data_IF_244343535198
#
_entry.id   IF_244343535198
#
_cell.length_a   1.000
_cell.length_b   1.000
_cell.length_c   1.000
_cell.angle_alpha   90.00
_cell.angle_beta   90.00
_cell.angle_gamma   90.00
#
_symmetry.space_group_name_H-M   'P 1'
#
loop_
_entity.id
_entity.type
_entity.pdbx_description
1 polymer ?
#
# COMPACT_ATOMS: atom_id res chain seq x y z
N UNK A 1 5.91 -38.20 4.00
CA UNK A 1 6.09 -37.47 2.93
C UNK A 1 4.69 -37.58 2.00
N UNK A 2 4.02 -36.38 2.72
CA UNK A 2 2.67 -36.03 2.32
C UNK A 2 2.94 -34.98 1.63
N UNK A 3 2.28 -34.47 0.11
CA UNK A 3 2.78 -33.15 -0.55
C UNK A 3 1.70 -32.26 0.20
N UNK A 4 2.52 -31.24 0.19
CA UNK A 4 2.04 -29.97 0.90
C UNK A 4 1.85 -29.02 -0.63
N UNK A 5 0.63 -30.04 -1.86
CA UNK A 5 0.21 -29.30 -3.05
C UNK A 5 -0.94 -28.18 -2.61
N UNK A 6 -1.19 -27.09 -2.94
CA UNK A 6 -2.34 -26.23 -2.95
C UNK A 6 -2.84 -25.46 -1.98
N UNK A 7 -2.07 -24.40 -1.46
CA UNK A 7 -3.58 -23.42 -0.81
C UNK A 7 -2.40 -22.29 -1.32
N UNK A 8 -2.49 -21.67 -2.77
CA UNK A 8 -2.43 -20.57 -3.22
C UNK A 8 -3.37 -19.76 -2.60
N UNK A 9 -2.24 -18.77 -1.66
CA UNK A 9 -3.18 -17.30 -1.26
C UNK A 9 -3.35 -16.41 -2.42
N UNK A 10 -4.63 -16.38 -3.27
CA UNK A 10 -5.31 -15.79 -4.30
C UNK A 10 -6.96 -15.98 -3.39
N UNK A 11 -7.60 -15.00 -2.92
CA UNK A 11 -9.09 -15.15 -2.73
C UNK A 11 -9.33 -15.39 -4.14
N UNK A 12 -10.98 -16.21 -4.28
CA UNK A 12 -11.72 -15.99 -5.16
C UNK A 12 -12.23 -14.66 -5.24
N UNK A 13 -11.76 -13.46 -6.25
CA UNK A 13 -12.48 -12.41 -6.01
C UNK A 13 -13.57 -12.07 -7.03
N UNK A 14 -14.86 -12.35 -6.51
CA UNK A 14 -16.27 -12.46 -7.06
C UNK A 14 -16.72 -10.96 -6.76
N UNK A 15 -16.96 -10.37 -7.99
CA UNK A 15 -17.49 -8.81 -8.32
C UNK A 15 -19.14 -9.21 -7.60
N UNK A 16 -19.41 -9.29 -5.97
CA UNK A 16 -20.82 -9.43 -5.85
C UNK A 16 -21.52 -7.81 -5.89
N UNK A 17 -22.40 -7.82 -7.04
CA UNK A 17 -23.19 -6.59 -7.10
C UNK A 17 -24.34 -6.39 -6.47
N UNK A 18 -24.61 -7.21 -5.43
CA UNK A 18 -25.29 -6.61 -4.05
C UNK A 18 -25.35 -5.48 -3.52
N UNK A 19 -26.12 -4.18 -4.11
CA UNK A 19 -26.42 -3.32 -3.27
C UNK A 19 -27.31 -3.21 -1.97
N UNK A 20 -26.91 -3.54 -0.75
CA UNK A 20 -27.42 -3.76 0.64
C UNK A 20 -28.28 -2.05 0.39
N UNK A 21 -29.83 -1.88 0.22
CA UNK A 21 -30.79 -0.61 0.50
C UNK A 21 -29.58 0.31 2.00
N UNK A 22 -29.12 1.15 1.61
CA UNK A 22 -28.79 2.21 2.62
C UNK A 22 -29.79 2.74 3.51
N UNK A 23 -29.84 2.21 4.66
CA UNK A 23 -30.55 3.55 5.99
C UNK A 23 -30.07 4.53 5.70
N UNK A 24 -31.07 5.88 5.92
CA UNK A 24 -30.75 7.02 5.88
C UNK A 24 -29.54 7.18 6.31
N UNK A 25 -28.82 7.93 6.37
CA UNK A 25 -28.14 8.34 7.59
C UNK A 25 -28.58 9.77 7.98
N UNK A 26 -28.33 9.99 9.74
CA UNK A 26 -29.13 11.19 9.81
C UNK A 26 -28.36 12.43 9.49
N UNK A 27 -29.02 13.30 9.52
CA UNK A 27 -28.64 14.73 8.48
C UNK A 27 -28.30 15.61 9.77
N UNK A 28 -27.44 15.84 9.85
CA UNK A 28 -26.74 17.03 10.77
C UNK A 28 -27.49 18.08 10.79
N UNK A 29 -28.09 18.54 12.08
CA UNK A 29 -28.83 19.11 12.22
C UNK A 29 -28.39 20.71 12.81
N UNK A 30 -27.63 21.91 12.14
CA UNK A 30 -27.29 22.87 12.33
C UNK A 30 -27.30 23.53 13.61
N UNK A 31 -28.78 23.32 14.15
CA UNK A 31 -29.25 23.82 15.47
C UNK A 31 -28.90 22.53 17.03
N UNK A 32 -28.30 21.73 16.49
CA UNK A 32 -27.49 20.54 17.72
C UNK A 32 -26.19 20.20 17.19
N UNK A 33 -25.72 20.43 15.73
CA UNK A 33 -24.44 20.36 15.36
C UNK A 33 -23.08 20.86 16.38
N UNK A 34 -22.70 20.30 17.77
CA UNK A 34 -21.66 20.86 18.21
C UNK A 34 -20.28 20.51 17.38
N UNK A 35 -19.56 20.90 17.61
CA UNK A 35 -18.29 21.56 16.60
C UNK A 35 -16.85 21.06 17.19
N UNK A 36 -16.48 19.78 16.95
CA UNK A 36 -15.42 18.64 17.58
C UNK A 36 -14.06 19.71 17.46
N UNK A 37 -14.20 20.51 18.37
CA UNK A 37 -12.58 21.17 18.53
C UNK A 37 -11.48 20.34 19.18
N UNK A 38 -10.46 20.07 18.20
CA UNK A 38 -9.03 19.31 18.86
C UNK A 38 -8.13 20.38 19.08
N UNK A 39 -7.82 21.34 17.79
CA UNK A 39 -6.41 22.45 17.64
C UNK A 39 -7.15 23.56 17.24
N UNK A 40 -6.52 24.55 17.43
CA UNK A 40 -6.52 25.58 16.87
C UNK A 40 -6.11 25.79 15.63
N UNK A 41 -6.89 26.27 14.53
CA UNK A 41 -7.39 26.16 13.26
C UNK A 41 -7.03 24.73 12.49
N UNK A 42 -7.60 23.64 13.44
CA UNK A 42 -8.48 22.49 12.80
C UNK A 42 -9.81 22.60 11.86
N UNK A 43 -9.87 22.20 10.74
CA UNK A 43 -10.70 22.60 9.77
C UNK A 43 -12.10 22.41 9.92
N UNK A 44 -12.02 21.31 11.06
CA UNK A 44 -13.75 21.74 11.93
C UNK A 44 -13.77 22.42 12.15
N UNK A 45 -13.31 23.55 12.44
CA UNK A 45 -13.18 25.11 13.61
C UNK A 45 -14.02 25.99 12.73
N UNK A 46 -13.25 25.52 11.29
CA UNK A 46 -14.28 27.16 10.22
C UNK A 46 -15.32 27.22 10.04
N UNK A 47 -15.83 28.06 10.01
CA UNK A 47 -16.58 29.39 8.93
C UNK A 47 -17.85 28.26 8.23
N UNK A 48 -16.49 27.78 7.24
CA UNK A 48 -16.96 26.60 6.14
C UNK A 48 -17.88 25.76 6.62
N UNK A 49 -17.59 24.89 7.39
CA UNK A 49 -18.92 23.61 7.68
C UNK A 49 -19.92 24.14 8.20
N UNK A 50 -20.53 25.18 8.57
CA UNK A 50 -21.52 26.06 8.94
C UNK A 50 -22.44 26.02 7.43
N UNK A 51 -21.80 26.37 6.45
CA UNK A 51 -22.09 26.68 5.00
C UNK A 51 -21.82 24.84 4.58
N UNK A 52 -21.16 23.95 4.80
CA UNK A 52 -21.40 22.86 4.50
C UNK A 52 -22.16 21.75 4.98
N UNK A 53 -22.56 22.52 6.31
CA UNK A 53 -24.24 21.78 6.44
C UNK A 53 -24.78 22.29 6.08
N UNK A 54 -25.25 23.60 5.74
CA UNK A 54 -26.56 23.90 5.35
C UNK A 54 -26.71 23.57 3.94
N UNK A 55 -25.47 24.09 3.44
CA UNK A 55 -25.56 23.20 2.08
C UNK A 55 -25.82 21.52 1.47
N UNK A 56 -26.14 20.98 3.18
CA UNK A 56 -26.25 19.90 3.03
C UNK A 56 -25.26 18.34 2.26
N UNK A 57 -24.30 18.90 2.45
CA UNK A 57 -22.32 18.30 1.56
C UNK A 57 -22.07 17.53 2.59
N UNK A 58 -22.32 17.37 4.37
CA UNK A 58 -21.82 16.44 4.92
C UNK A 58 -22.96 15.82 5.61
N UNK A 59 -22.77 14.66 6.12
CA UNK A 59 -23.37 13.91 7.39
C UNK A 59 -23.09 13.53 8.48
N UNK A 60 -23.58 12.77 9.33
CA UNK A 60 -23.12 12.39 11.17
C UNK A 60 -21.61 11.14 10.26
N UNK A 61 -21.81 10.84 9.46
CA UNK A 61 -20.49 9.53 9.08
C UNK A 61 -19.18 10.40 8.63
N UNK A 62 -19.73 11.51 7.27
CA UNK A 62 -18.08 12.34 6.97
C UNK A 62 -17.53 12.92 8.34
N UNK A 63 -17.91 13.55 9.61
CA UNK A 63 -17.98 14.07 10.94
C UNK A 63 -17.19 12.72 11.47
N UNK A 64 -17.79 11.54 11.53
CA UNK A 64 -17.24 10.54 12.44
C UNK A 64 -15.45 9.78 11.57
N UNK A 65 -15.64 9.96 10.32
CA UNK A 65 -14.34 9.88 9.28
C UNK A 65 -13.71 10.73 9.67
N UNK A 66 -13.84 12.17 9.77
CA UNK A 66 -12.69 13.22 10.41
C UNK A 66 -11.94 13.16 11.81
N UNK A 67 -13.17 12.81 12.68
CA UNK A 67 -12.75 12.36 14.08
C UNK A 67 -12.13 10.95 13.94
N UNK A 68 -12.26 10.30 13.02
CA UNK A 68 -11.02 8.60 13.02
C UNK A 68 -9.53 9.46 12.70
N UNK A 69 -9.49 10.28 11.84
CA UNK A 69 -7.99 10.73 11.26
C UNK A 69 -7.46 11.70 11.84
N UNK A 70 -8.00 12.39 13.03
CA UNK A 70 -7.66 13.01 13.79
C UNK A 70 -7.44 12.93 15.05
N UNK A 71 -7.39 11.13 15.33
CA UNK A 71 -7.25 10.32 16.83
C UNK A 71 -6.12 9.38 16.14
N UNK A 72 -6.12 8.81 14.86
CA UNK A 72 -5.38 8.36 14.71
C UNK A 72 -3.46 9.27 14.57
N UNK A 73 -3.74 10.53 13.65
CA UNK A 73 -3.25 11.44 13.79
C UNK A 73 -2.22 11.86 15.40
N UNK A 74 -3.04 11.62 16.61
CA UNK A 74 -2.89 11.94 17.91
C UNK A 74 -2.45 10.87 18.79
N UNK A 75 -2.32 9.28 17.77
CA UNK A 75 -2.20 8.62 18.54
C UNK A 75 -3.29 7.31 19.52
N UNK A 76 -4.37 8.56 19.66
CA UNK A 76 -5.33 7.57 20.47
C UNK A 76 -5.83 6.81 20.13
N UNK A 77 -5.61 5.12 20.36
CA UNK A 77 -6.15 4.24 19.32
C UNK A 77 -7.64 3.41 20.18
N UNK A 78 -8.04 4.31 21.92
CA UNK A 78 -9.12 3.52 22.46
C UNK A 78 -10.40 4.53 21.50
N UNK A 79 -9.84 5.72 21.23
CA UNK A 79 -10.67 6.58 20.61
C UNK A 79 -11.15 6.33 19.18
N UNK A 80 -10.30 5.95 18.55
CA UNK A 80 -10.30 5.51 17.06
C UNK A 80 -11.03 4.25 17.14
N UNK A 81 -11.11 3.34 18.00
CA UNK A 81 -12.07 2.04 18.27
C UNK A 81 -13.05 2.12 18.70
N UNK A 82 -13.28 3.06 19.32
CA UNK A 82 -14.70 3.84 19.85
C UNK A 82 -15.66 4.38 18.87
N UNK A 83 -14.85 5.03 17.90
CA UNK A 83 -15.52 6.08 16.74
C UNK A 83 -15.37 4.46 15.42
N UNK A 84 -14.86 3.78 15.23
CA UNK A 84 -14.81 2.66 14.37
C UNK A 84 -16.25 1.78 14.93
N UNK A 85 -16.35 1.30 16.21
CA UNK A 85 -17.29 0.93 16.57
C UNK A 85 -18.83 1.73 16.47
N UNK A 86 -19.05 2.94 16.35
CA UNK A 86 -19.91 3.36 16.23
C UNK A 86 -20.38 3.70 14.41
N UNK A 87 -19.14 3.58 13.61
CA UNK A 87 -19.68 3.17 12.31
C UNK A 87 -20.24 2.07 12.03
N UNK A 88 -20.13 0.90 12.73
CA UNK A 88 -20.67 -0.33 12.12
C UNK A 88 -21.94 -0.66 12.21
N UNK A 89 -22.85 0.38 13.16
CA UNK A 89 -24.01 0.80 12.83
C UNK A 89 -24.42 1.51 11.78
N UNK A 90 -24.05 2.53 10.90
CA UNK A 90 -23.75 3.21 9.96
C UNK A 90 -23.81 3.14 8.80
N UNK A 91 -22.44 2.12 8.46
CA UNK A 91 -21.60 1.92 7.29
C UNK A 91 -22.21 0.22 7.28
N UNK A 92 -22.74 -0.16 6.57
CA UNK A 92 -22.96 -1.54 6.21
C UNK A 92 -22.69 -1.64 4.58
N UNK A 93 -22.11 -0.71 4.30
CA UNK A 93 -21.70 -1.03 2.50
C UNK A 93 -20.36 -1.91 2.62
N UNK A 94 -20.16 -1.96 1.32
CA UNK A 94 -19.31 -2.73 0.84
C UNK A 94 -18.06 -2.29 1.48
N UNK A 95 -17.84 -1.25 0.83
CA UNK A 95 -16.74 0.08 0.87
C UNK A 95 -16.54 0.22 1.92
N UNK A 96 -17.30 0.55 2.77
CA UNK A 96 -17.33 1.27 3.99
C UNK A 96 -17.28 -0.12 5.22
N UNK A 97 -17.72 -1.42 5.31
CA UNK A 97 -16.83 -2.40 5.93
C UNK A 97 -15.22 -2.31 5.81
N UNK A 98 -15.42 -2.62 4.02
CA UNK A 98 -13.44 -2.43 3.97
C UNK A 98 -12.67 -1.62 4.68
N UNK A 99 -13.79 -0.41 4.68
CA UNK A 99 -12.50 0.95 5.42
C UNK A 99 -12.42 0.74 6.68
N UNK A 100 -13.76 0.38 7.26
CA UNK A 100 -13.50 0.01 9.24
C UNK A 100 -12.95 -1.37 9.05
N UNK A 101 -12.54 -2.27 8.31
CA UNK A 101 -11.98 -3.37 8.87
C UNK A 101 -10.34 -3.06 8.52
N UNK A 102 -10.00 -2.08 7.57
CA UNK A 102 -9.01 -2.09 7.70
C UNK A 102 -7.87 -0.74 8.36
N UNK A 103 -9.08 -0.42 8.99
CA UNK A 103 -8.52 0.95 10.27
C UNK A 103 -8.17 -0.21 11.31
N UNK A 104 -9.08 -0.91 11.65
CA UNK A 104 -9.01 -2.15 12.84
C UNK A 104 -7.75 -2.57 12.64
N UNK A 105 -7.44 -3.14 11.63
CA UNK A 105 -6.39 -3.95 11.10
C UNK A 105 -4.75 -3.37 10.99
N UNK A 106 -5.23 -2.13 11.22
CA UNK A 106 -3.71 -1.51 10.97
C UNK A 106 -3.75 -0.82 12.54
N UNK A 107 -5.15 -0.20 13.48
CA UNK A 107 -4.81 -0.05 15.00
C UNK A 107 -4.18 -1.59 15.53
N UNK A 108 -4.53 -2.70 15.21
CA UNK A 108 -3.82 -3.34 15.83
C UNK A 108 -2.66 -3.99 15.84
N UNK A 109 -1.97 -3.89 13.98
CA UNK A 109 -0.85 -4.32 13.69
C UNK A 109 -0.01 -3.10 14.26
N UNK A 110 -0.51 -1.89 14.88
CA UNK A 110 0.56 -1.10 15.45
C UNK A 110 1.14 -1.11 17.03
N UNK A 111 -0.02 -1.09 17.59
CA UNK A 111 -0.64 -1.52 18.75
C UNK A 111 0.56 -2.91 19.25
N UNK A 112 -0.01 -4.07 18.54
CA UNK A 112 1.00 -5.50 18.49
C UNK A 112 -0.20 -6.36 19.95
N UNK A 113 -1.45 -5.75 19.59
CA UNK A 113 -2.62 -6.84 20.42
C UNK A 113 -2.80 -8.21 19.88
N UNK A 114 -3.16 -7.99 18.79
CA UNK A 114 -3.09 -9.55 18.05
C UNK A 114 -1.74 -10.05 17.24
N UNK A 115 -1.85 -11.69 17.65
CA UNK A 115 -0.78 -12.18 16.94
C UNK A 115 -0.98 -12.01 15.60
N UNK A 116 0.47 -13.04 14.95
CA UNK A 116 0.36 -13.10 13.07
C UNK A 116 -0.79 -13.51 12.80
N UNK A 117 -1.48 -14.48 13.33
CA UNK A 117 -2.22 -15.82 12.91
C UNK A 117 -3.97 -15.06 13.41
N UNK A 118 -3.96 -13.80 14.08
CA UNK A 118 -4.66 -13.72 14.26
C UNK A 118 -5.14 -12.36 13.46
N UNK A 119 -4.09 -11.69 12.96
CA UNK A 119 -4.20 -10.61 11.88
C UNK A 119 -4.39 -11.01 10.34
N UNK A 120 -3.65 -12.71 10.20
CA UNK A 120 -3.77 -12.91 9.18
C UNK A 120 -5.26 -13.56 8.64
N UNK A 121 -5.54 -13.92 9.85
CA UNK A 121 -7.53 -14.30 9.65
C UNK A 121 -7.98 -13.01 9.48
N UNK A 122 -8.19 -12.07 10.42
CA UNK A 122 -8.68 -10.78 10.06
C UNK A 122 -8.21 -10.04 8.71
N UNK A 123 -7.48 -10.36 8.13
CA UNK A 123 -7.14 -9.65 6.39
C UNK A 123 -8.38 -10.63 5.75
N UNK A 124 -7.99 -11.90 6.11
CA UNK A 124 -8.56 -13.14 4.86
C UNK A 124 -10.33 -13.02 5.16
N UNK A 125 -10.62 -13.50 6.59
CA UNK A 125 -11.67 -13.43 6.88
C UNK A 125 -12.83 -12.14 7.08
N UNK A 126 -12.42 -11.11 6.87
CA UNK A 126 -12.82 -9.72 7.45
C UNK A 126 -12.68 -8.48 6.20
N UNK A 127 -11.28 -8.37 5.79
CA UNK A 127 -11.04 -7.65 4.81
C UNK A 127 -11.10 -8.07 3.60
N UNK A 128 -10.65 -9.44 2.74
CA UNK A 128 -10.73 -10.08 1.16
C UNK A 128 -12.24 -9.72 1.22
N UNK A 129 -12.99 -10.65 1.66
CA UNK A 129 -14.15 -10.52 1.54
C UNK A 129 -14.87 -9.30 0.93
N UNK A 130 -14.50 -8.12 1.69
CA UNK A 130 -14.89 -7.02 1.15
C UNK A 130 -14.31 -5.91 0.06
N UNK A 131 -13.18 -6.56 -0.68
CA UNK A 131 -12.42 -5.67 -1.92
C UNK A 131 -13.64 -5.75 -3.06
N UNK A 132 -13.65 -4.57 -3.69
CA UNK A 132 -14.69 -4.73 -4.77
C UNK A 132 -13.59 -3.73 -5.63
N UNK A 133 -12.43 -3.23 -5.87
CA UNK A 133 -11.58 -2.67 -6.39
C UNK A 133 -10.37 -2.94 -6.41
N UNK A 134 -9.55 -2.37 -7.82
CA UNK A 134 -8.11 -2.75 -7.94
C UNK A 134 -7.71 -1.71 -6.33
N UNK A 135 -8.28 -0.54 -6.21
CA UNK A 135 -7.23 -0.02 -5.42
C UNK A 135 -7.63 -0.87 -3.79
N UNK A 136 -8.69 -1.61 -3.48
CA UNK A 136 -8.60 -2.23 -2.53
C UNK A 136 -8.13 -3.07 -2.33
N UNK A 137 -7.65 -4.10 -3.41
CA UNK A 137 -6.57 -5.47 -3.69
C UNK A 137 -5.27 -4.80 -3.46
N UNK A 138 -4.82 -3.61 -3.99
CA UNK A 138 -3.58 -2.78 -3.39
C UNK A 138 -3.40 -3.06 -2.13
N UNK A 139 -4.49 -2.35 -1.83
CA UNK A 139 -4.23 -1.96 -0.21
C UNK A 139 -4.13 -3.55 0.51
N UNK A 140 -4.87 -4.73 0.53
CA UNK A 140 -4.56 -6.08 0.99
C UNK A 140 -3.17 -6.35 0.88
N UNK A 141 -2.66 -6.18 -0.62
CA UNK A 141 -1.10 -6.53 -0.70
C UNK A 141 -0.20 -5.44 0.44
N UNK A 142 -0.40 -4.33 0.22
CA UNK A 142 0.09 -3.29 1.49
C UNK A 142 -0.22 -3.95 2.55
N UNK A 143 -1.15 -4.38 3.67
CA UNK A 143 -1.37 -4.84 4.72
C UNK A 143 -0.47 -5.82 4.88
N UNK A 144 -0.91 -7.05 3.91
CA UNK A 144 -0.15 -8.10 4.03
C UNK A 144 1.34 -8.03 4.13
N UNK A 145 2.17 -7.13 3.16
CA UNK A 145 3.50 -6.76 3.55
C UNK A 145 3.97 -5.75 5.05
N UNK A 146 2.95 -5.18 5.61
CA UNK A 146 2.93 -4.46 6.73
C UNK A 146 2.87 -5.93 7.76
N UNK A 147 2.17 -6.61 7.30
CA UNK A 147 1.95 -7.88 8.35
C UNK A 147 3.54 -8.50 9.04
N UNK A 148 4.07 -8.81 7.43
CA UNK A 148 5.35 -9.74 7.22
C UNK A 148 6.06 -8.70 7.89
N UNK A 149 6.26 -7.49 7.90
CA UNK A 149 7.17 -6.49 8.52
C UNK A 149 7.49 -6.58 9.68
N UNK A 150 6.40 -6.64 9.97
CA UNK A 150 6.48 -6.41 11.63
C UNK A 150 6.54 -7.68 12.69
N UNK A 151 5.83 -9.01 11.84
CA UNK A 151 6.02 -9.79 12.72
C UNK A 151 7.02 -10.73 12.55
N UNK A 152 8.13 -10.99 11.61
CA UNK A 152 9.10 -11.00 10.80
C UNK A 152 9.33 -12.44 11.02
N UNK A 153 8.11 -12.93 10.85
CA UNK A 153 7.84 -14.94 10.47
C UNK A 153 7.82 -15.03 9.48
N UNK A 154 8.37 -16.43 9.16
CA UNK A 154 8.62 -17.02 7.81
C UNK A 154 7.12 -16.85 7.26
N UNK A 155 6.89 -16.02 6.81
CA UNK A 155 6.48 -16.11 4.78
C UNK A 155 6.86 -15.36 4.19
N UNK A 156 8.75 -15.50 3.81
CA UNK A 156 9.24 -14.85 2.89
C UNK A 156 8.57 -14.73 1.37
N UNK A 157 7.94 -16.02 0.47
CA UNK A 157 6.92 -16.04 -0.31
C UNK A 157 6.16 -15.18 -0.57
N UNK A 158 5.25 -15.13 0.76
CA UNK A 158 4.34 -14.15 0.55
C UNK A 158 4.26 -12.66 1.07
N UNK A 159 5.17 -12.58 1.56
CA UNK A 159 5.64 -11.00 1.61
C UNK A 159 6.36 -10.57 0.52
N UNK A 160 7.31 -11.76 -0.49
CA UNK A 160 8.32 -11.19 -1.40
C UNK A 160 7.20 -11.32 -2.74
N UNK A 161 6.09 -11.79 -3.03
CA UNK A 161 4.76 -12.33 -3.88
C UNK A 161 4.21 -10.51 -3.91
N UNK A 162 3.86 -10.29 -2.69
CA UNK A 162 2.95 -9.16 -2.57
C UNK A 162 3.58 -7.66 -2.75
N UNK A 163 5.50 -7.85 -2.58
CA UNK A 163 6.20 -6.67 -2.94
C UNK A 163 6.33 -6.54 -4.37
N UNK A 164 6.09 -7.66 -5.35
CA UNK A 164 6.50 -7.56 -6.29
C UNK A 164 5.19 -7.25 -7.12
N UNK A 165 3.89 -7.33 -6.49
CA UNK A 165 3.06 -7.26 -7.25
C UNK A 165 2.80 -5.85 -7.51
N UNK A 166 3.23 -4.94 -5.80
CA UNK A 166 3.45 -3.57 -5.61
C UNK A 166 3.96 -3.16 -6.72
N UNK A 167 5.27 -3.29 -6.66
CA UNK A 167 6.07 -2.82 -7.70
C UNK A 167 5.82 -2.70 -9.33
N UNK A 168 5.28 -4.03 -9.43
CA UNK A 168 4.73 -4.20 -10.87
C UNK A 168 3.37 -3.41 -11.51
N UNK A 169 2.57 -2.77 -10.59
CA UNK A 169 1.46 -2.39 -10.98
C UNK A 169 2.08 -0.45 -10.67
N UNK A 170 2.61 -0.26 -9.57
CA UNK A 170 2.78 1.18 -9.61
C UNK A 170 4.63 1.05 -9.04
N UNK A 171 5.26 1.62 -9.80
CA UNK A 171 6.62 1.58 -9.75
C UNK A 171 7.19 2.81 -8.96
N UNK A 172 6.26 3.19 -7.39
CA UNK A 172 7.24 3.93 -6.50
C UNK A 172 8.30 3.44 -5.87
N UNK A 173 9.04 4.30 -5.84
CA UNK A 173 10.23 4.26 -4.66
C UNK A 173 10.05 3.91 -3.19
N UNK A 174 8.51 4.00 -2.71
CA UNK A 174 8.46 3.26 -1.65
C UNK A 174 8.17 2.36 -1.56
N UNK A 175 7.45 1.54 -2.77
CA UNK A 175 7.17 -0.10 -2.65
C UNK A 175 8.52 -0.69 -2.65
N UNK A 176 9.71 -0.21 -3.77
CA UNK A 176 10.74 -0.68 -3.50
C UNK A 176 11.76 -0.63 -2.60
N UNK A 177 11.71 0.31 -2.09
CA UNK A 177 11.87 0.33 0.07
C UNK A 177 11.65 -0.77 0.62
N UNK A 178 10.57 -1.40 0.36
CA UNK A 178 10.03 -2.34 1.28
C UNK A 178 10.83 -3.63 1.45
N UNK A 179 11.52 -3.83 0.32
CA UNK A 179 12.06 -4.83 0.35
C UNK A 179 13.36 -5.02 1.06
N UNK A 180 14.09 -3.80 1.75
CA UNK A 180 14.77 -4.47 2.40
C UNK A 180 14.41 -4.96 3.94
N UNK A 181 13.14 -5.08 4.39
CA UNK A 181 12.19 -5.86 5.41
C UNK A 181 12.03 -7.59 5.28
N UNK A 182 12.53 -7.77 3.87
CA UNK A 182 12.71 -8.81 3.38
C UNK A 182 14.05 -9.55 4.48
N UNK A 183 13.80 -10.51 5.13
CA UNK A 183 14.22 -11.71 5.32
C UNK A 183 14.70 -13.07 4.88
N UNK A 184 15.82 -13.63 5.09
CA UNK A 184 16.41 -15.21 4.56
C UNK A 184 16.73 -14.83 2.41
N UNK A 185 16.97 -13.79 2.22
CA UNK A 185 16.91 -13.89 1.17
C UNK A 185 18.71 -13.23 1.05
N UNK A 186 19.10 -14.38 0.31
CA UNK A 186 21.18 -14.70 0.55
C UNK A 186 21.55 -14.07 -1.14
N UNK A 187 22.18 -12.46 -1.01
CA UNK A 187 22.47 -12.30 -2.17
C UNK A 187 22.75 -11.11 -2.13
N UNK A 188 24.12 -10.00 -2.33
CA UNK A 188 23.97 -8.92 -2.08
C UNK A 188 23.30 -7.60 -3.08
N UNK A 189 23.36 -8.72 -4.61
CA UNK A 189 22.68 -7.87 -5.74
C UNK A 189 21.22 -7.45 -5.39
N UNK A 190 20.40 -8.05 -4.77
CA UNK A 190 19.18 -8.60 -4.55
C UNK A 190 18.70 -6.65 -3.59
N UNK A 191 19.86 -6.67 -2.42
CA UNK A 191 19.00 -5.44 -1.64
C UNK A 191 20.28 -4.29 -2.32
N UNK A 192 21.27 -4.22 -3.34
CA UNK A 192 22.09 -3.56 -3.92
C UNK A 192 21.08 -3.00 -4.72
N UNK A 193 20.54 -3.64 -5.78
CA UNK A 193 19.50 -3.70 -6.62
C UNK A 193 17.95 -3.37 -6.56
N UNK A 194 17.58 -3.19 -5.76
CA UNK A 194 15.98 -2.80 -5.51
C UNK A 194 16.53 -1.50 -4.45
N UNK A 195 17.45 -1.37 -4.11
CA UNK A 195 17.56 0.38 -3.48
C UNK A 195 18.21 0.91 -4.63
N UNK A 196 18.91 0.57 -5.65
CA UNK A 196 19.21 1.32 -7.02
C UNK A 196 18.30 1.44 -7.71
N UNK A 197 17.39 0.90 -7.93
CA UNK A 197 15.92 1.24 -8.70
C UNK A 197 14.88 2.24 -7.71
N UNK A 198 14.77 2.34 -6.66
CA UNK A 198 14.61 2.77 -5.22
C UNK A 198 14.75 4.87 -5.61
N UNK A 199 16.17 4.02 -5.25
CA UNK A 199 16.84 5.53 -5.23
C UNK A 199 16.85 6.53 -6.87
N UNK A 200 16.82 5.59 -7.97
CA UNK A 200 16.32 6.16 -9.80
C UNK A 200 15.01 7.14 -9.18
N UNK A 201 13.97 5.81 -9.29
CA UNK A 201 12.64 6.30 -8.82
C UNK A 201 12.23 7.64 -8.24
N UNK A 202 13.09 7.65 -7.17
CA UNK A 202 12.68 8.71 -5.83
C UNK A 202 13.59 10.07 -6.44
N UNK A 203 14.46 9.58 -7.45
CA UNK A 203 15.33 10.97 -8.01
C UNK A 203 14.11 11.58 -9.20
N UNK A 204 13.45 10.45 -10.20
CA UNK A 204 12.44 10.78 -10.85
C UNK A 204 10.99 11.85 -10.12
N UNK A 205 10.77 10.66 -9.48
CA UNK A 205 9.80 11.64 -8.78
C UNK A 205 9.60 13.08 -7.78
N UNK A 206 11.30 13.16 -7.01
CA UNK A 206 11.86 14.85 -6.60
C UNK A 206 11.91 15.43 -8.31
N UNK A 207 12.23 15.28 -9.32
CA UNK A 207 11.81 16.37 -10.36
C UNK A 207 10.73 16.24 -11.17
N UNK A 208 9.87 15.57 -10.53
CA UNK A 208 8.26 15.86 -10.83
C UNK A 208 7.83 16.91 -10.09
N UNK A 209 8.24 16.79 -8.33
CA UNK A 209 7.60 17.91 -7.16
C UNK A 209 7.82 19.19 -7.75
N UNK A 210 7.35 19.78 -6.75
CA UNK A 210 7.07 21.44 -6.64
C UNK A 210 7.67 21.36 -4.91
N UNK A 211 8.72 22.83 -4.64
CA UNK A 211 8.71 23.00 -3.46
C UNK A 211 9.52 22.91 -2.33
N UNK A 212 8.79 22.20 -1.24
CA UNK A 212 8.87 21.71 -0.13
C UNK A 212 9.12 20.15 -0.22
N UNK A 213 8.52 19.30 -1.02
CA UNK A 213 8.13 17.79 -1.67
C UNK A 213 9.30 17.67 -2.21
N UNK A 214 9.82 18.36 -3.20
CA UNK A 214 11.49 18.63 -3.89
C UNK A 214 12.50 17.71 -2.97
N UNK A 215 12.27 19.23 -1.86
CA UNK A 215 13.30 19.22 -1.16
C UNK A 215 13.42 17.97 -0.28
N UNK A 216 12.62 17.32 0.03
CA UNK A 216 12.21 16.00 0.84
C UNK A 216 12.95 14.93 0.27
N UNK A 217 11.91 14.45 -0.90
CA UNK A 217 12.54 13.42 -1.77
C UNK A 217 14.21 13.77 -2.41
N UNK A 218 14.81 14.69 -2.75
CA UNK A 218 16.18 14.76 -2.63
C UNK A 218 16.98 14.33 -1.40
N UNK A 219 16.76 15.53 -0.79
CA UNK A 219 17.43 14.91 0.83
C UNK A 219 17.60 12.92 0.73
N UNK A 220 16.38 12.61 0.57
CA UNK A 220 16.09 11.18 1.07
C UNK A 220 16.86 10.45 -0.11
N UNK A 221 17.29 10.71 -1.42
CA UNK A 221 17.66 10.41 -2.36
C UNK A 221 19.10 10.56 -2.55
N UNK A 222 19.91 11.66 -1.73
CA UNK A 222 20.93 12.23 -1.55
C UNK A 222 21.96 10.94 -0.47
N UNK A 223 20.69 10.11 0.71
CA UNK A 223 21.08 9.99 1.91
C UNK A 223 21.03 8.65 1.37
N UNK A 224 19.69 7.81 0.46
CA UNK A 224 20.59 6.37 0.27
C UNK A 224 21.40 5.97 -1.09
N UNK A 225 21.83 7.03 -1.74
CA UNK A 225 23.18 6.81 -2.44
C UNK A 225 24.14 7.12 -1.80
N UNK A 226 24.22 7.82 -0.92
CA UNK A 226 25.73 8.00 -0.43
C UNK A 226 25.95 6.90 0.86
N UNK A 227 24.53 6.33 1.58
CA UNK A 227 24.95 4.91 1.54
C UNK A 227 25.26 3.26 0.95
N UNK A 228 24.63 3.23 -0.24
CA UNK A 228 25.02 2.26 -1.49
C UNK A 228 26.55 2.66 -1.62
N UNK A 229 27.11 3.89 -1.52
CA UNK A 229 28.53 4.19 -2.18
C UNK A 229 29.38 3.80 -0.75
N UNK A 230 29.00 3.97 0.15
CA UNK A 230 29.66 4.05 1.64
C UNK A 230 29.66 2.53 1.28
N UNK A 231 28.79 1.69 1.40
CA UNK A 231 28.74 -0.16 1.42
C UNK A 231 29.11 -1.21 0.69
N UNK A 232 29.20 -0.06 -0.81
CA UNK A 232 29.02 -0.99 -1.70
C UNK A 232 30.14 -0.22 -2.98
N UNK A 233 31.06 0.61 -2.85
CA UNK A 233 31.71 1.20 -3.60
C UNK A 233 30.84 1.72 -4.90
N UNK A 234 31.27 2.89 -5.46
CA UNK A 234 30.67 3.53 -6.61
C UNK A 234 30.54 2.88 -7.55
N UNK A 235 31.59 2.02 -7.86
CA UNK A 235 31.58 1.25 -9.26
C UNK A 235 30.24 0.72 -9.18
N UNK A 236 30.29 -0.64 -8.03
CA UNK A 236 29.44 -1.51 -8.12
C UNK A 236 27.86 -1.01 -8.28
N UNK A 237 27.79 0.51 -6.90
CA UNK A 237 26.44 1.09 -7.49
C UNK A 237 26.43 1.54 -8.78
N UNK A 238 26.89 2.04 -9.83
CA UNK A 238 26.62 2.39 -10.90
C UNK A 238 26.28 0.96 -11.89
N UNK A 239 27.11 -0.03 -11.67
CA UNK A 239 26.54 -1.22 -12.53
C UNK A 239 25.08 -1.55 -12.22
N UNK A 240 24.66 -1.70 -10.90
CA UNK A 240 23.18 -2.18 -10.25
C UNK A 240 22.69 -1.44 -10.88
N UNK A 241 22.34 0.23 -10.84
CA UNK A 241 21.84 1.22 -11.28
C UNK A 241 21.51 0.92 -12.76
N UNK A 242 22.61 0.69 -13.44
CA UNK A 242 22.76 0.75 -15.31
C UNK A 242 21.56 -0.74 -15.66
N UNK A 243 21.70 -1.59 -14.96
CA UNK A 243 20.97 -2.86 -14.51
C UNK A 243 19.75 -2.82 -14.34
N UNK A 244 19.56 -2.43 -13.48
CA UNK A 244 17.95 -1.93 -12.61
C UNK A 244 17.26 -1.17 -13.04
N UNK A 245 17.78 0.09 -13.91
CA UNK A 245 17.10 1.53 -14.76
C UNK A 245 17.38 1.40 -16.09
N UNK A 246 17.69 0.31 -16.65
CA UNK A 246 17.59 0.14 -18.24
C UNK A 246 16.75 0.39 -18.95
N UNK A 247 15.81 0.31 -18.27
CA UNK A 247 13.75 0.67 -19.04
C UNK A 247 13.76 2.12 -18.29
N UNK A 248 14.15 3.00 -17.50
CA UNK A 248 14.13 4.53 -17.36
C UNK A 248 14.98 4.76 -17.60
N UNK A 249 16.24 4.57 -18.09
CA UNK A 249 17.30 5.11 -18.34
C UNK A 249 17.30 5.71 -19.76
N UNK A 250 16.69 4.52 -20.75
CA UNK A 250 16.76 4.51 -22.07
C UNK A 250 15.30 5.07 -22.69
N UNK A 251 15.23 6.49 -21.99
CA UNK A 251 13.90 6.95 -22.98
C UNK A 251 14.13 7.53 -24.50
N UNK A 252 14.51 7.11 -24.75
CA UNK A 252 15.07 7.43 -26.49
C UNK A 252 15.16 6.59 -27.73
N UNK A 253 14.65 5.22 -27.46
CA UNK A 253 14.64 4.29 -27.82
C UNK A 253 13.30 3.71 -28.24
N UNK A 254 12.09 3.46 -29.62
CA UNK A 254 11.55 3.17 -30.31
C UNK A 254 10.62 2.08 -29.31
N UNK A 255 9.36 2.14 -29.78
CA UNK A 255 8.10 1.56 -29.60
C UNK A 255 8.45 0.27 -30.40
N UNK A 256 9.35 -0.44 -29.38
CA UNK A 256 9.15 -2.09 -29.14
C UNK A 256 7.94 -2.45 -28.53
N UNK A 257 6.82 -3.15 -29.49
CA UNK A 257 5.97 -3.57 -28.60
C UNK A 257 5.94 -4.75 -27.42
N UNK A 258 7.03 -5.25 -27.68
CA UNK A 258 7.48 -6.13 -26.62
C UNK A 258 7.09 -6.37 -25.03
N UNK A 259 7.12 -5.28 -24.41
CA UNK A 259 6.96 -4.88 -22.94
C UNK A 259 6.27 -3.87 -22.93
N UNK A 260 5.24 -4.10 -21.95
CA UNK A 260 4.17 -2.67 -22.09
C UNK A 260 4.61 -1.86 -20.87
N UNK A 261 4.77 -0.77 -20.69
CA UNK A 261 5.24 0.01 -20.12
C UNK A 261 4.49 0.11 -18.60
N UNK A 262 5.39 -0.02 -17.22
CA UNK A 262 4.88 -0.24 -16.09
C UNK A 262 3.59 -0.04 -15.83
N UNK A 263 2.83 1.23 -16.44
CA UNK A 263 1.72 1.67 -16.22
C UNK A 263 0.69 1.15 -17.79
N UNK A 264 0.93 0.35 -18.13
CA UNK A 264 -0.15 -0.50 -19.26
C UNK A 264 -0.71 -0.90 -18.02
N UNK A 265 -1.13 -1.70 -16.94
CA UNK A 265 -1.24 -2.13 -15.60
C UNK A 265 -2.06 -1.37 -15.19
N UNK A 266 -2.66 0.38 -15.77
CA UNK A 266 -3.09 1.14 -15.11
C UNK A 266 -4.63 0.95 -15.75
N UNK A 267 -4.71 0.37 -16.86
CA UNK A 267 -5.47 0.45 -18.08
C UNK A 267 -7.15 0.26 -17.98
N UNK A 268 -7.06 -0.93 -16.94
CA UNK A 268 -8.52 -1.46 -16.76
C UNK A 268 -8.87 -1.25 -15.11
N UNK A 269 -8.43 -0.21 -14.33
CA UNK A 269 -8.97 -0.45 -12.51
C UNK A 269 -9.57 -1.65 -12.16
N UNK A 270 -9.67 -2.64 -13.13
CA UNK A 270 -10.09 -3.74 -12.42
C UNK A 270 -9.29 -4.74 -11.82
N UNK A 271 -9.58 -5.33 -10.87
CA UNK A 271 -9.16 -6.59 -10.00
C UNK A 271 -8.43 -7.37 -10.86
N UNK A 272 -7.15 -7.81 -10.34
CA UNK A 272 -6.15 -8.30 -11.24
C UNK A 272 -6.63 -9.83 -10.67
N UNK A 273 -7.07 -10.87 -11.83
CA UNK A 273 -7.22 -12.19 -11.06
C UNK A 273 -5.74 -12.42 -10.58
N UNK A 274 -6.01 -14.18 -10.42
CA UNK A 274 -4.60 -15.26 -10.34
C UNK A 274 -3.98 -15.09 -11.49
N UNK A 275 -4.07 -15.63 -12.48
CA UNK A 275 -3.29 -15.56 -13.90
C UNK A 275 -2.80 -14.45 -14.24
N UNK A 276 -3.47 -13.10 -13.97
CA UNK A 276 -3.04 -12.01 -14.18
C UNK A 276 -1.60 -11.30 -13.30
N UNK A 277 -1.65 -12.10 -11.84
CA UNK A 277 -0.60 -11.84 -11.26
C UNK A 277 0.79 -12.74 -11.21
N UNK A 278 0.23 -13.84 -12.02
CA UNK A 278 1.52 -14.47 -12.32
C UNK A 278 1.96 -14.32 -13.15
N UNK A 279 1.66 -13.76 -14.34
CA UNK A 279 1.92 -12.98 -15.45
C UNK A 279 2.73 -11.78 -15.00
N UNK A 280 2.36 -11.11 -14.01
CA UNK A 280 3.01 -10.07 -13.29
C UNK A 280 3.96 -10.10 -12.71
N UNK A 281 3.99 -11.63 -12.03
CA UNK A 281 5.26 -12.25 -11.09
C UNK A 281 6.53 -12.22 -12.25
N UNK A 282 6.20 -13.57 -13.41
CA UNK A 282 6.97 -13.85 -13.91
C UNK A 282 7.38 -12.33 -15.02
N UNK A 283 6.89 -11.99 -15.22
CA UNK A 283 7.19 -10.34 -15.97
C UNK A 283 8.39 -9.55 -14.55
N UNK A 284 8.22 -9.51 -13.89
CA UNK A 284 8.90 -9.27 -12.62
C UNK A 284 10.44 -9.55 -12.87
N UNK A 285 10.13 -10.75 -13.04
CA UNK A 285 11.96 -11.86 -12.95
C UNK A 285 11.98 -11.69 -13.67
N UNK A 286 11.72 -11.46 -15.32
CA UNK A 286 12.58 -11.40 -16.35
C UNK A 286 12.71 -10.33 -16.92
N UNK A 287 12.16 -9.35 -16.23
CA UNK A 287 13.08 -7.73 -16.33
C UNK A 287 14.12 -7.52 -15.64
N UNK A 288 14.27 -8.28 -14.30
CA UNK A 288 15.09 -8.05 -13.35
C UNK A 288 16.10 -9.02 -13.24
N UNK A 289 16.57 -9.49 -13.81
CA UNK A 289 17.49 -10.51 -13.61
C UNK A 289 18.73 -10.55 -12.60
N UNK A 290 19.05 -9.38 -12.71
CA UNK A 290 20.59 -8.47 -12.01
C UNK A 290 20.36 -8.93 -10.61
N UNK A 291 18.65 -8.67 -10.08
CA UNK A 291 18.70 -9.09 -8.14
C UNK A 291 18.85 -10.48 -8.07
N UNK A 292 18.16 -11.48 -8.73
CA UNK A 292 18.69 -13.18 -9.25
C UNK A 292 19.72 -13.43 -9.00
N UNK A 293 20.74 -12.87 -9.51
CA UNK A 293 22.29 -13.72 -9.60
C UNK A 293 22.47 -13.86 -7.88
N UNK A 294 23.05 -15.50 -8.25
CA UNK A 294 23.44 -15.92 -7.04
C UNK A 294 22.84 -16.31 -5.72
N UNK A 295 20.78 -15.38 -5.86
CA UNK A 295 19.88 -16.28 -5.02
C UNK A 295 19.51 -16.98 -6.07
N UNK A 296 18.96 -17.87 -5.11
CA UNK A 296 17.63 -18.72 -4.71
C UNK A 296 16.32 -18.30 -5.00
N UNK A 297 16.07 -17.79 -5.63
CA UNK A 297 14.25 -17.64 -6.02
C UNK A 297 13.81 -18.19 -5.13
N UNK A 298 12.74 -17.50 -4.44
CA UNK A 298 11.60 -17.98 -3.74
C UNK A 298 10.64 -18.98 -4.56
N UNK A 299 10.33 -20.22 -4.28
CA UNK A 299 9.52 -21.52 -5.36
C UNK A 299 8.23 -20.29 -5.09
N UNK A 300 7.73 -20.28 -6.12
CA UNK A 300 6.09 -19.55 -6.25
C UNK A 300 5.44 -20.25 -7.24
#
# INVERSE_FOLDING_TARGET
MEECEGLLFCGDWEIDDCYEEREKVKKLDIENFRNFKCIDGWFLEDENIGNLIKCNDMDERDVKYYKLSHYYQCNENENVMNVLKELSNTDISPAGKYARWTSIFKVFLEEGKLTFNELKDMLRDNIEIHVKSLGEQIGVWEMTVGLYQKFSESCENEHFKNLILLTSLNDFSSYWLLFDHLKGIVGENFYLGCKCRAMQLLFNEAEASKGFLKEIKMKRYHLIRDQLITKYGKEKVLEAQKEMCKDIQNTNYDLSEEMPPPHACKMDGCIKTEEQMRLMISNFISRYPYIFINVSPPHF
#
